data_IF_496221739845
#
_entry.id   IF_496221739845
#
_cell.length_a   1.000
_cell.length_b   1.000
_cell.length_c   1.000
_cell.angle_alpha   90.00
_cell.angle_beta   90.00
_cell.angle_gamma   90.00
#
_symmetry.space_group_name_H-M   'P 1'
#
loop_
_entity.id
_entity.type
_entity.pdbx_description
1 polymer ?
#
# COMPACT_ATOMS: atom_id res chain seq x y z
N UNK A 1 -15.72 -3.48 -7.17
CA UNK A 1 -14.77 -3.71 -6.28
C UNK A 1 -14.55 -2.25 -6.16
N UNK A 2 -14.15 -1.02 -4.73
CA UNK A 2 -13.37 -0.27 -4.68
C UNK A 2 -12.38 -0.57 -3.21
N UNK A 3 -11.79 0.39 -3.14
CA UNK A 3 -10.58 0.50 -2.22
C UNK A 3 -10.55 0.54 -0.67
N UNK A 4 -12.33 1.09 -0.32
CA UNK A 4 -12.38 1.60 0.72
C UNK A 4 -12.85 0.20 1.43
N UNK A 5 -12.76 0.10 3.09
CA UNK A 5 -12.66 -1.05 3.63
C UNK A 5 -14.85 -1.19 3.87
N UNK A 6 -14.55 -2.25 4.42
CA UNK A 6 -16.40 -2.65 4.00
C UNK A 6 -16.96 -2.94 5.47
N UNK A 7 -15.95 -3.62 6.50
CA UNK A 7 -16.81 -4.22 7.39
C UNK A 7 -15.72 -4.16 8.54
N UNK A 8 -15.99 -3.88 9.96
CA UNK A 8 -15.25 -4.04 10.92
C UNK A 8 -14.62 -5.14 11.29
N UNK A 9 -13.35 -5.51 11.91
CA UNK A 9 -13.01 -7.13 11.82
C UNK A 9 -12.42 -7.77 10.51
N UNK A 10 -12.92 -7.33 9.61
CA UNK A 10 -12.07 -7.66 8.27
C UNK A 10 -10.42 -7.26 8.47
N UNK A 11 -9.39 -8.53 7.83
CA UNK A 11 -8.61 -8.37 7.92
C UNK A 11 -7.14 -7.86 6.69
N UNK A 12 -6.74 -6.96 7.04
CA UNK A 12 -5.70 -6.37 5.61
C UNK A 12 -4.34 -7.08 6.05
N UNK A 13 -4.21 -7.15 4.28
CA UNK A 13 -3.06 -8.18 3.92
C UNK A 13 -2.38 -7.61 2.68
N UNK A 14 -1.31 -7.34 3.39
CA UNK A 14 -0.43 -6.72 2.19
C UNK A 14 0.11 -7.86 1.20
N UNK A 15 -0.10 -7.30 -0.09
CA UNK A 15 0.76 -8.43 -0.89
C UNK A 15 1.90 -7.72 -1.46
N UNK A 16 2.87 -8.51 -1.55
CA UNK A 16 4.05 -8.00 -2.27
C UNK A 16 5.41 -7.97 -0.98
N UNK A 17 6.08 -6.97 -1.53
CA UNK A 17 7.58 -6.89 -0.69
C UNK A 17 7.83 -5.41 -0.58
N UNK A 18 7.77 -5.11 0.70
CA UNK A 18 8.22 -3.87 0.94
C UNK A 18 9.89 -3.53 1.08
N UNK A 19 10.61 -2.83 0.26
CA UNK A 19 11.80 -2.50 0.10
C UNK A 19 12.47 -1.58 0.50
N UNK A 20 13.95 -1.09 0.73
CA UNK A 20 13.95 0.32 1.51
C UNK A 20 14.06 0.91 0.38
N UNK A 21 13.20 1.69 0.10
CA UNK A 21 13.21 2.58 -1.15
C UNK A 21 12.02 3.65 -0.25
N UNK A 22 12.98 4.93 0.09
CA UNK A 22 12.38 6.33 0.17
C UNK A 22 12.77 7.07 -0.52
N UNK A 23 13.72 7.23 -1.60
CA UNK A 23 14.18 7.94 -2.80
C UNK A 23 13.13 8.36 -3.68
N UNK A 24 12.87 9.55 -3.82
CA UNK A 24 11.38 9.85 -4.86
C UNK A 24 10.03 10.19 -4.26
N UNK A 25 9.81 9.80 -3.30
CA UNK A 25 8.76 9.73 -2.56
C UNK A 25 8.05 10.90 -2.16
N UNK A 26 6.64 10.86 -2.17
CA UNK A 26 5.74 11.79 -1.36
C UNK A 26 6.34 12.45 -0.22
N UNK A 27 6.17 11.33 0.55
CA UNK A 27 6.79 11.76 1.92
C UNK A 27 8.28 12.36 1.81
N UNK A 28 9.25 12.19 1.49
CA UNK A 28 10.55 13.39 1.03
C UNK A 28 10.12 14.88 0.77
N UNK A 29 9.42 15.10 -0.12
CA UNK A 29 8.86 16.49 -0.88
C UNK A 29 8.09 17.03 0.14
N UNK A 30 6.85 16.10 0.80
CA UNK A 30 6.13 16.55 1.92
C UNK A 30 6.82 17.46 2.95
N UNK A 31 7.21 16.37 3.45
CA UNK A 31 8.39 16.73 4.72
C UNK A 31 9.47 17.31 4.92
N UNK A 32 10.12 17.16 4.00
CA UNK A 32 11.58 17.70 4.01
C UNK A 32 11.70 18.94 2.64
N UNK A 33 10.81 19.18 1.67
CA UNK A 33 11.08 19.86 0.78
C UNK A 33 12.04 19.18 -0.31
N UNK A 34 12.19 17.80 -0.57
CA UNK A 34 13.36 16.87 -1.48
C UNK A 34 12.84 15.88 -2.39
N UNK A 35 12.83 16.37 -3.15
CA UNK A 35 12.97 15.36 -4.42
C UNK A 35 14.32 14.73 -5.09
N UNK A 36 14.85 13.94 -4.28
CA UNK A 36 16.03 13.17 -4.37
C UNK A 36 15.98 11.76 -4.29
N UNK A 37 17.14 11.03 -4.32
CA UNK A 37 17.37 9.91 -4.29
C UNK A 37 17.19 9.00 -5.38
N UNK A 38 17.26 7.69 -5.27
CA UNK A 38 16.67 6.58 -6.42
C UNK A 38 15.60 6.54 -6.50
N UNK A 39 14.11 6.33 -7.30
CA UNK A 39 13.12 6.01 -7.35
C UNK A 39 12.83 4.91 -7.59
N UNK A 40 11.94 3.76 -6.94
CA UNK A 40 11.55 2.58 -6.77
C UNK A 40 12.27 1.90 -8.12
N UNK A 41 12.21 0.59 -7.58
CA UNK A 41 12.65 -0.39 -8.63
C UNK A 41 11.55 -1.25 -9.38
N UNK A 42 11.08 -1.08 -10.45
CA UNK A 42 10.13 -2.13 -11.09
C UNK A 42 10.54 -3.29 -11.55
N UNK A 43 10.38 -4.24 -10.32
CA UNK A 43 10.47 -6.33 -10.90
C UNK A 43 9.12 -6.40 -11.90
N UNK A 44 9.21 -6.25 -12.89
CA UNK A 44 8.18 -6.70 -13.88
C UNK A 44 7.84 -8.18 -13.70
N UNK A 45 8.53 -9.21 -13.08
CA UNK A 45 7.93 -10.79 -12.95
C UNK A 45 7.47 -10.51 -11.54
N UNK A 46 7.68 -9.57 -10.40
CA UNK A 46 6.88 -9.50 -9.24
C UNK A 46 5.51 -8.66 -9.92
N UNK A 47 5.58 -7.85 -10.47
CA UNK A 47 4.45 -7.08 -11.10
C UNK A 47 3.51 -7.72 -11.20
N UNK A 48 3.99 -8.72 -12.49
CA UNK A 48 3.28 -9.39 -12.90
C UNK A 48 2.60 -10.53 -11.97
N UNK A 49 3.04 -11.14 -11.55
CA UNK A 49 2.69 -11.64 -10.32
C UNK A 49 1.64 -11.21 -8.90
N UNK A 50 1.97 -10.71 -9.19
CA UNK A 50 0.92 -9.29 -7.55
C UNK A 50 -0.13 -9.27 -8.22
N UNK A 51 -0.12 -8.57 -9.60
CA UNK A 51 -1.55 -7.65 -10.10
C UNK A 51 -2.35 -9.65 -10.97
N UNK A 52 -1.68 -10.69 -10.95
CA UNK A 52 -2.14 -12.31 -11.43
C UNK A 52 -3.07 -12.14 -9.85
N UNK A 53 -2.53 -12.29 -9.17
CA UNK A 53 -2.99 -13.32 -7.74
C UNK A 53 -3.80 -11.97 -6.87
N UNK A 54 -3.57 -10.75 -7.43
CA UNK A 54 -4.61 -9.96 -6.86
C UNK A 54 -5.83 -9.64 -7.89
N UNK A 55 -6.15 -10.06 -9.51
CA UNK A 55 -7.01 -10.59 -10.01
C UNK A 55 -7.28 -11.61 -9.98
N UNK A 56 -6.74 -12.86 -9.35
CA UNK A 56 -7.69 -13.85 -9.03
C UNK A 56 -8.18 -13.75 -7.37
N UNK A 57 -7.94 -13.08 -6.78
CA UNK A 57 -8.97 -13.22 -5.85
C UNK A 57 -10.04 -12.19 -5.33
N UNK A 58 -10.03 -11.22 -6.38
CA UNK A 58 -11.33 -10.78 -7.06
C UNK A 58 -11.66 -11.24 -7.26
N UNK A 59 -11.95 -12.17 -8.61
CA UNK A 59 -12.68 -12.85 -9.70
C UNK A 59 -13.16 -13.92 -8.50
N UNK A 60 -12.64 -14.73 -7.38
CA UNK A 60 -13.06 -15.64 -6.73
C UNK A 60 -13.71 -15.02 -5.25
N UNK A 61 -13.85 -13.85 -5.60
CA UNK A 61 -14.73 -13.29 -4.29
C UNK A 61 -14.27 -13.50 -3.10
N UNK A 62 -13.29 -13.31 -3.11
CA UNK A 62 -11.77 -14.04 -1.87
C UNK A 62 -12.11 -12.34 -0.99
N UNK A 63 -11.83 -11.37 -1.57
CA UNK A 63 -11.70 -10.16 -1.31
C UNK A 63 -12.43 -9.18 -0.73
N UNK A 64 -13.01 -8.63 -0.30
CA UNK A 64 -13.90 -6.89 -0.36
C UNK A 64 -13.55 -5.88 -1.17
N UNK A 65 -12.46 -5.58 -0.91
CA UNK A 65 -11.90 -4.43 -0.93
C UNK A 65 -10.14 -4.37 -1.80
N UNK A 66 -9.49 -3.62 -2.56
CA UNK A 66 -8.37 -3.71 -2.68
C UNK A 66 -7.62 -2.35 -3.17
N UNK A 67 -6.56 -1.83 -2.57
CA UNK A 67 -5.78 -0.39 -3.00
C UNK A 67 -4.59 -0.83 -3.45
N UNK A 68 -3.94 -0.16 -4.32
CA UNK A 68 -2.13 -0.06 -4.74
C UNK A 68 -1.83 0.70 -3.47
N UNK A 69 -0.78 0.63 -3.14
CA UNK A 69 0.15 1.27 -2.64
C UNK A 69 0.87 2.35 -3.38
N UNK A 70 0.58 3.25 -4.04
CA UNK A 70 1.02 4.31 -4.87
C UNK A 70 1.40 5.27 -4.14
N UNK A 71 1.55 6.76 -4.32
CA UNK A 71 2.04 7.73 -3.77
C UNK A 71 1.98 8.13 -1.94
N UNK A 72 2.57 8.53 -1.58
CA UNK A 72 2.39 7.86 -0.25
C UNK A 72 2.55 6.91 0.77
N UNK A 73 2.82 5.78 -0.06
CA UNK A 73 3.27 4.26 0.23
C UNK A 73 1.96 3.60 1.13
N UNK A 74 2.16 2.84 2.23
CA UNK A 74 1.17 1.88 3.00
C UNK A 74 0.29 2.81 3.48
N UNK A 75 1.10 3.87 4.33
CA UNK A 75 0.02 4.58 5.46
C UNK A 75 -0.54 5.32 4.99
N UNK A 76 -0.58 6.29 3.43
CA UNK A 76 -1.28 7.03 2.60
C UNK A 76 -2.91 5.82 2.24
N UNK A 77 -2.50 5.00 1.64
CA UNK A 77 -3.64 3.88 1.07
C UNK A 77 -4.20 3.25 2.25
N UNK A 78 -3.56 2.92 3.56
CA UNK A 78 -4.62 2.60 4.58
C UNK A 78 -5.69 3.43 4.84
N UNK A 79 -4.78 4.58 4.99
CA UNK A 79 -5.86 6.20 5.78
C UNK A 79 -6.78 6.11 4.13
N UNK A 80 -6.78 6.46 3.41
CA UNK A 80 -7.53 6.45 1.72
C UNK A 80 -8.55 5.42 1.75
N UNK A 81 -8.04 3.93 2.25
CA UNK A 81 -9.40 2.99 2.67
C UNK A 81 -9.97 3.30 3.88
N UNK A 82 -9.65 3.57 5.29
CA UNK A 82 -10.62 4.17 5.73
C UNK A 82 -11.74 5.39 5.49
N UNK A 83 -11.16 6.35 4.51
CA UNK A 83 -11.96 7.77 4.50
C UNK A 83 -12.73 7.54 3.06
N UNK A 84 -12.74 5.93 2.29
CA UNK A 84 -13.14 6.14 0.73
C UNK A 84 -14.68 6.46 0.66
N UNK A 85 -15.10 7.62 -0.14
CA UNK A 85 -16.63 8.27 -0.03
C UNK A 85 -17.77 6.68 -0.63
N UNK A 86 -18.67 6.96 0.04
CA UNK A 86 -19.63 5.71 -0.39
C UNK A 86 -19.69 4.67 0.51
N UNK A 87 -18.14 4.30 1.25
CA UNK A 87 -18.31 3.55 2.14
C UNK A 87 -18.36 3.99 3.78
N UNK A 88 -18.83 2.97 4.58
CA UNK A 88 -18.72 3.30 6.15
C UNK A 88 -17.33 3.90 6.49
N UNK A 89 -17.04 4.84 7.47
CA UNK A 89 -15.81 5.47 7.79
C UNK A 89 -15.33 4.46 9.16
N UNK A 90 -13.90 3.51 8.66
CA UNK A 90 -13.80 2.61 9.35
C UNK A 90 -12.39 2.58 9.78
N UNK A 91 -11.89 3.03 10.82
CA UNK A 91 -10.47 2.61 11.38
C UNK A 91 -9.53 1.30 10.57
N UNK A 92 -7.89 1.43 11.42
CA UNK A 92 -7.22 0.59 10.90
C UNK A 92 -6.55 0.71 12.23
N UNK A 93 -6.24 -1.30 12.53
CA UNK A 93 -4.62 -1.24 13.50
C UNK A 93 -3.58 -2.22 12.66
N UNK A 94 -2.64 -1.73 12.68
CA UNK A 94 -1.28 -2.59 12.42
C UNK A 94 -0.69 -3.07 13.30
N UNK A 95 -0.11 -3.83 13.06
CA UNK A 95 0.74 -4.46 13.91
C UNK A 95 1.87 -5.26 12.79
N UNK A 96 2.77 -4.88 12.81
CA UNK A 96 3.99 -5.03 11.91
C UNK A 96 5.05 -5.21 12.37
N UNK A 97 5.73 -6.27 12.08
CA UNK A 97 7.00 -6.40 12.34
C UNK A 97 7.99 -6.49 11.32
N UNK A 98 9.42 -5.46 10.98
CA UNK A 98 9.79 -5.42 10.13
C UNK A 98 11.63 -5.02 10.86
N UNK A 99 12.32 -5.32 10.08
CA UNK A 99 13.87 -4.34 10.18
C UNK A 99 14.05 -3.16 9.43
N UNK A 100 13.09 -3.12 8.62
CA UNK A 100 13.01 -1.34 7.75
C UNK A 100 13.06 -0.55 8.64
N UNK A 101 13.44 0.69 8.54
CA UNK A 101 12.94 2.04 9.63
C UNK A 101 11.50 2.05 9.14
N UNK A 102 11.00 2.33 10.35
CA UNK A 102 9.29 2.93 10.13
C UNK A 102 9.18 3.84 8.90
N UNK A 103 9.68 4.99 8.95
CA UNK A 103 9.41 5.38 7.48
C UNK A 103 9.29 4.92 6.51
N UNK A 104 10.29 4.18 6.14
CA UNK A 104 10.49 3.55 4.64
C UNK A 104 9.19 2.75 4.79
N UNK A 105 9.03 1.57 5.69
CA UNK A 105 8.23 0.99 6.02
C UNK A 105 6.52 1.13 5.50
N UNK A 106 6.09 2.37 6.20
CA UNK A 106 4.81 3.51 5.58
C UNK A 106 5.12 3.83 4.85
N UNK A 107 6.06 4.87 4.38
CA UNK A 107 5.40 6.13 3.51
C UNK A 107 6.82 5.53 2.15
N UNK A 108 7.66 4.44 1.92
CA UNK A 108 8.59 3.81 1.12
C UNK A 108 7.23 3.53 -0.37
N UNK A 109 7.36 4.13 -1.46
CA UNK A 109 6.61 4.01 -2.33
C UNK A 109 7.28 2.68 -3.42
N UNK A 110 7.97 1.33 -2.80
CA UNK A 110 7.81 0.05 -3.42
C UNK A 110 7.35 0.28 -4.35
N UNK A 111 7.37 -0.61 -5.81
CA UNK A 111 6.68 -0.67 -6.72
C UNK A 111 6.25 -2.45 -6.26
N UNK A 112 4.72 -2.66 -6.99
CA UNK A 112 4.12 -4.13 -6.75
C UNK A 112 3.57 -4.50 -5.68
N UNK A 113 2.54 -3.37 -5.22
CA UNK A 113 1.36 -3.72 -3.62
C UNK A 113 0.78 -3.17 -3.78
#
# INVERSE_FOLDING_TARGET
MTHGFKKSGDQIALIGFTREELGGTEYLKVMFDRSEGKPPVLDRKNEKQVQGFCRELIQKGLISSAHDCSEGGLAVAVAESCFSPGCQTLGASLIMESTLRNDTLLFGETQSR
#
